data_IF_966363629455
#
_entry.id   IF_966363629455
#
_cell.length_a   1.000
_cell.length_b   1.000
_cell.length_c   1.000
_cell.angle_alpha   90.00
_cell.angle_beta   90.00
_cell.angle_gamma   90.00
#
_symmetry.space_group_name_H-M   'P 1'
#
loop_
_entity.id
_entity.type
_entity.pdbx_description
1 polymer ?
#
# COMPACT_ATOMS: atom_id res chain seq x y z
N UNK A 1 8.62 48.00 -4.76
CA UNK A 1 8.13 48.18 -3.34
C UNK A 1 7.75 46.39 -3.11
N UNK A 2 8.23 45.94 -2.37
CA UNK A 2 8.64 44.81 -2.10
C UNK A 2 7.35 44.60 -0.91
N UNK A 3 6.19 43.45 -1.66
CA UNK A 3 4.98 43.09 -1.14
C UNK A 3 5.78 41.49 -0.60
N UNK A 4 6.10 41.65 0.65
CA UNK A 4 6.62 40.47 1.47
C UNK A 4 5.14 39.41 1.49
N UNK A 5 5.63 38.04 0.46
CA UNK A 5 4.61 37.38 0.32
C UNK A 5 4.52 36.31 1.81
N UNK A 6 3.69 36.87 2.87
CA UNK A 6 3.44 35.79 3.83
C UNK A 6 3.56 34.69 3.45
N UNK A 7 4.01 33.81 3.97
CA UNK A 7 4.00 32.64 3.71
C UNK A 7 2.75 31.73 4.12
N UNK A 8 1.90 30.97 2.96
CA UNK A 8 0.97 30.63 3.22
C UNK A 8 0.58 30.11 4.63
N UNK A 9 -0.09 30.21 5.28
CA UNK A 9 -0.28 29.24 6.65
C UNK A 9 -0.37 27.62 6.07
N UNK A 10 0.24 26.76 5.75
CA UNK A 10 -0.15 25.49 5.49
C UNK A 10 -0.48 24.88 6.85
N UNK A 11 -2.38 24.85 7.21
CA UNK A 11 -2.52 24.01 8.61
C UNK A 11 -2.42 22.38 7.75
N UNK A 12 -1.31 21.53 8.01
CA UNK A 12 -1.50 20.13 7.60
C UNK A 12 -1.57 19.80 8.89
N UNK A 13 -3.11 19.22 8.95
CA UNK A 13 -3.58 18.19 10.14
C UNK A 13 -2.47 16.66 9.65
N UNK A 14 -1.26 16.74 10.78
CA UNK A 14 -0.22 15.39 10.63
C UNK A 14 -0.20 14.34 11.52
N UNK A 15 -1.14 14.22 11.78
CA UNK A 15 -1.18 12.40 12.76
C UNK A 15 -0.37 12.26 12.58
N UNK A 16 0.72 11.90 13.38
CA UNK A 16 1.94 11.01 13.23
C UNK A 16 3.49 11.17 11.74
N UNK A 17 2.97 12.13 10.93
CA UNK A 17 3.97 12.78 9.61
C UNK A 17 4.52 13.91 9.75
N UNK A 18 5.82 14.30 9.32
CA UNK A 18 6.29 15.00 9.69
C UNK A 18 6.67 15.86 8.48
N UNK A 19 6.64 17.05 8.36
CA UNK A 19 6.92 18.27 6.69
C UNK A 19 8.12 17.91 6.58
N UNK A 20 8.59 17.92 5.83
CA UNK A 20 10.45 17.78 5.49
C UNK A 20 10.91 19.60 5.26
N UNK A 21 11.94 20.18 5.52
CA UNK A 21 12.04 21.44 5.34
C UNK A 21 12.62 21.78 3.94
N UNK A 22 12.22 20.43 2.98
CA UNK A 22 11.95 20.67 1.11
C UNK A 22 10.92 21.16 0.39
N UNK A 23 9.46 21.23 1.64
CA UNK A 23 8.60 21.84 1.21
C UNK A 23 8.31 23.14 1.20
N UNK A 24 7.78 23.49 0.32
CA UNK A 24 7.65 25.18 -0.65
C UNK A 24 6.09 25.44 -0.83
N UNK A 25 5.82 26.28 -1.26
CA UNK A 25 4.78 26.85 -1.48
C UNK A 25 3.61 26.21 -2.56
N UNK A 26 4.05 25.15 -3.08
CA UNK A 26 3.01 24.36 -3.84
C UNK A 26 3.36 22.96 -4.04
N UNK A 27 4.73 22.44 -2.84
CA UNK A 27 5.29 20.74 -3.08
C UNK A 27 4.96 20.85 -1.45
N UNK A 28 4.40 19.51 -0.73
CA UNK A 28 4.67 19.31 0.26
C UNK A 28 5.30 17.98 0.15
N UNK A 29 6.45 17.82 1.27
CA UNK A 29 6.89 16.90 1.23
C UNK A 29 7.04 16.17 2.87
N UNK A 30 6.41 14.73 2.84
CA UNK A 30 6.27 14.30 4.52
C UNK A 30 6.93 12.89 4.33
N UNK A 31 7.57 12.80 5.53
CA UNK A 31 8.51 11.49 6.27
C UNK A 31 7.53 10.94 7.43
N UNK A 32 8.08 9.70 7.38
CA UNK A 32 7.40 8.85 8.40
C UNK A 32 5.88 8.27 8.20
N UNK A 33 5.34 8.54 7.06
CA UNK A 33 4.11 8.20 6.62
C UNK A 33 4.11 6.85 7.29
N UNK A 34 3.02 6.95 8.08
CA UNK A 34 2.07 5.73 8.88
C UNK A 34 1.01 5.41 8.27
N UNK A 35 0.04 4.46 8.72
CA UNK A 35 -0.94 4.11 8.36
C UNK A 35 -2.11 4.93 9.24
N UNK A 36 -1.60 5.63 10.14
CA UNK A 36 -2.96 6.91 10.39
C UNK A 36 -2.84 8.51 9.56
N UNK A 37 -1.70 8.39 8.95
CA UNK A 37 -1.11 9.06 7.69
C UNK A 37 -2.20 9.20 6.74
N UNK A 38 -3.03 8.23 6.60
CA UNK A 38 -3.81 7.92 5.53
C UNK A 38 -4.87 8.70 5.31
N UNK A 39 -5.65 9.51 4.72
CA UNK A 39 -6.48 10.50 4.64
C UNK A 39 -7.03 11.49 3.64
N UNK A 40 -7.48 12.40 4.06
CA UNK A 40 -8.08 13.64 3.31
C UNK A 40 -7.12 14.57 3.49
N UNK A 41 -6.40 15.24 2.36
CA UNK A 41 -5.14 16.12 2.84
C UNK A 41 -6.18 17.67 1.98
N UNK A 42 -6.14 18.94 2.75
CA UNK A 42 -6.59 19.86 2.48
C UNK A 42 -5.24 21.07 2.08
N UNK A 43 -5.24 21.38 1.12
CA UNK A 43 -4.16 23.18 0.67
C UNK A 43 -5.28 23.98 0.54
N UNK A 44 -5.11 25.10 1.57
CA UNK A 44 -6.02 26.32 1.54
C UNK A 44 -4.61 27.37 1.31
N UNK A 45 -5.32 28.21 0.37
CA UNK A 45 -4.92 29.78 -0.05
C UNK A 45 -5.99 30.57 0.26
N UNK A 46 -5.77 31.76 1.43
CA UNK A 46 -6.50 32.58 1.97
C UNK A 46 -5.86 33.74 1.15
N UNK A 47 -6.72 35.17 0.93
CA UNK A 47 -6.09 36.03 0.18
C UNK A 47 -6.65 37.60 1.42
N UNK A 48 -5.83 38.31 1.26
CA UNK A 48 -6.04 39.46 2.63
C UNK A 48 -6.72 40.44 1.71
N UNK A 49 -6.85 41.80 2.30
CA UNK A 49 -7.84 42.73 2.35
C UNK A 49 -7.74 43.62 0.69
N UNK A 50 -8.59 44.31 -0.20
CA UNK A 50 -10.05 44.00 0.62
C UNK A 50 -10.55 42.82 -0.05
N UNK A 51 -10.20 41.93 -0.53
CA UNK A 51 -11.21 40.86 -0.94
C UNK A 51 -10.44 39.41 0.24
N UNK A 52 -11.67 39.14 0.56
CA UNK A 52 -11.04 38.22 1.95
C UNK A 52 -11.61 37.00 1.02
N UNK A 53 -10.77 36.35 0.06
CA UNK A 53 -11.34 35.00 -0.61
C UNK A 53 -10.44 34.07 0.24
N UNK A 54 -11.18 32.60 -0.08
CA UNK A 54 -10.35 31.57 0.77
C UNK A 54 -10.67 30.19 -0.57
N UNK A 55 -9.55 29.78 -0.98
CA UNK A 55 -9.89 28.30 -1.81
C UNK A 55 -9.26 27.50 -1.42
N UNK A 56 -9.75 26.44 -0.82
CA UNK A 56 -9.69 24.96 -0.57
C UNK A 56 -9.59 23.95 -1.59
N UNK A 57 -8.64 23.31 -2.01
CA UNK A 57 -8.19 22.18 -2.80
C UNK A 57 -7.96 20.65 -1.96
N UNK A 58 -8.50 19.43 -1.65
CA UNK A 58 -8.54 18.38 -1.40
C UNK A 58 -7.90 17.19 -2.09
N UNK A 59 -7.17 16.81 -1.60
CA UNK A 59 -6.49 15.34 -1.85
C UNK A 59 -6.62 14.04 -1.38
N UNK A 60 -6.85 13.15 -1.45
CA UNK A 60 -6.72 11.84 -0.74
C UNK A 60 -5.52 11.17 -0.83
N UNK A 61 -5.04 10.73 0.20
CA UNK A 61 -3.68 9.94 0.35
C UNK A 61 -3.54 8.76 0.83
N UNK A 62 -3.72 7.63 0.15
CA UNK A 62 -3.80 6.20 0.56
C UNK A 62 -2.03 5.41 0.85
N UNK A 63 -2.02 4.70 1.65
CA UNK A 63 -0.94 4.28 2.48
C UNK A 63 -0.91 2.91 2.22
N UNK A 64 0.07 2.44 1.22
CA UNK A 64 0.40 0.83 1.26
C UNK A 64 1.33 0.15 1.70
N UNK A 65 0.96 -0.57 2.74
CA UNK A 65 2.05 -1.56 3.35
C UNK A 65 2.60 -3.06 2.74
N UNK A 66 3.57 -3.48 1.87
CA UNK A 66 3.91 -4.30 1.81
C UNK A 66 3.88 -5.40 2.59
N UNK A 67 4.05 -6.95 2.67
CA UNK A 67 4.43 -7.88 3.63
C UNK A 67 5.71 -7.77 3.71
N UNK A 68 6.17 -7.95 5.59
CA UNK A 68 7.82 -7.64 5.59
C UNK A 68 8.37 -9.07 4.98
N UNK A 69 7.28 -10.31 5.05
CA UNK A 69 8.44 -11.31 4.78
C UNK A 69 7.90 -12.19 3.59
N UNK A 70 8.20 -12.80 3.26
CA UNK A 70 7.35 -13.96 2.30
C UNK A 70 6.83 -14.91 2.76
N UNK A 71 5.53 -16.16 2.17
CA UNK A 71 4.45 -16.48 2.48
C UNK A 71 5.31 -17.62 3.03
N UNK A 72 4.60 -17.91 4.12
CA UNK A 72 4.87 -19.43 4.87
C UNK A 72 4.03 -20.27 4.28
N UNK A 73 4.40 -21.34 3.84
CA UNK A 73 3.80 -23.04 3.50
C UNK A 73 4.11 -23.84 4.60
N UNK A 74 2.89 -24.69 5.11
CA UNK A 74 2.62 -25.08 6.14
C UNK A 74 1.68 -26.53 5.76
N UNK A 75 1.94 -27.45 6.03
CA UNK A 75 1.19 -28.60 5.55
C UNK A 75 1.75 -29.97 6.36
N UNK A 76 0.77 -30.37 6.69
CA UNK A 76 1.02 -32.23 7.30
C UNK A 76 1.38 -33.15 5.77
N UNK A 77 2.31 -33.58 5.06
CA UNK A 77 2.56 -35.17 4.54
C UNK A 77 2.11 -35.89 4.91
N UNK A 78 1.12 -36.66 4.90
CA UNK A 78 0.51 -38.14 4.73
C UNK A 78 1.20 -39.22 4.12
N UNK A 79 1.44 -40.30 3.76
CA UNK A 79 1.70 -41.26 3.14
C UNK A 79 1.25 -41.18 1.49
N UNK A 80 1.64 -41.62 0.74
CA UNK A 80 1.66 -41.56 -0.57
C UNK A 80 -0.31 -42.41 -0.75
N UNK A 81 -0.62 -41.28 -1.48
CA UNK A 81 -1.96 -41.77 -1.89
C UNK A 81 -3.31 -41.11 -1.25
N UNK A 82 -3.08 -40.53 -0.23
CA UNK A 82 -4.16 -39.42 0.38
C UNK A 82 -4.46 -37.86 -0.38
N UNK A 83 -4.93 -37.47 0.63
CA UNK A 83 -5.29 -35.34 -0.24
C UNK A 83 -4.73 -34.76 0.53
N UNK A 84 -3.00 -34.81 0.31
CA UNK A 84 -2.44 -33.04 0.82
C UNK A 84 -3.34 -31.90 1.20
N UNK A 85 -3.32 -31.58 2.32
CA UNK A 85 -4.09 -30.04 3.01
C UNK A 85 -2.57 -29.14 3.73
N UNK A 86 -2.41 -28.40 2.58
CA UNK A 86 -1.15 -27.46 2.77
C UNK A 86 -1.60 -25.64 2.79
N UNK A 87 -1.41 -24.91 3.32
CA UNK A 87 -1.82 -23.93 3.88
C UNK A 87 -0.43 -22.97 3.71
N UNK A 88 -1.42 -21.95 3.01
CA UNK A 88 -0.04 -20.20 2.20
C UNK A 88 -0.64 -19.38 3.49
N UNK A 89 0.33 -18.88 4.28
CA UNK A 89 -0.02 -17.39 4.69
C UNK A 89 0.88 -16.49 4.36
N UNK A 90 0.37 -15.14 4.12
CA UNK A 90 1.06 -14.09 3.94
C UNK A 90 1.37 -13.28 5.19
N UNK A 91 2.15 -12.74 5.34
CA UNK A 91 2.88 -11.39 6.18
C UNK A 91 1.21 -10.51 6.26
N UNK A 92 1.25 -9.52 7.28
CA UNK A 92 0.07 -8.50 6.98
C UNK A 92 0.59 -7.96 6.36
N UNK A 93 -0.37 -7.04 5.40
CA UNK A 93 -0.52 -6.33 4.54
C UNK A 93 -1.69 -5.29 3.67
N UNK A 94 -1.55 -4.23 3.83
CA UNK A 94 -2.15 -3.04 3.14
C UNK A 94 -2.22 -3.16 1.49
N UNK A 95 -3.02 -3.25 0.22
CA UNK A 95 -4.20 -4.06 0.84
C UNK A 95 -3.61 -5.52 0.91
N UNK A 96 -4.95 -6.30 1.17
CA UNK A 96 -4.71 -7.62 1.51
C UNK A 96 -3.98 -8.79 0.13
N UNK A 97 -2.76 -9.02 0.43
CA UNK A 97 -2.19 -9.65 -0.22
C UNK A 97 -3.12 -10.98 -0.73
N UNK A 98 -2.58 -10.76 -2.04
CA UNK A 98 -3.50 -12.24 -3.61
C UNK A 98 -1.93 -13.55 -3.48
N UNK A 99 -2.50 -14.41 -2.98
CA UNK A 99 -1.75 -15.55 -3.17
C UNK A 99 -1.77 -16.14 -4.23
N UNK A 100 -1.18 -16.49 -4.96
CA UNK A 100 -0.59 -17.57 -6.00
C UNK A 100 -0.01 -18.81 -5.85
N UNK A 101 -0.57 -19.68 -6.08
CA UNK A 101 0.50 -21.31 -6.05
C UNK A 101 0.91 -21.90 -7.62
N UNK A 102 2.23 -22.55 -6.99
CA UNK A 102 3.11 -22.32 -8.21
C UNK A 102 3.14 -24.56 -7.93
N UNK A 103 2.84 -25.40 -8.62
CA UNK A 103 3.28 -26.77 -8.60
C UNK A 103 4.79 -26.55 -9.45
N UNK A 104 5.55 -27.05 -9.52
CA UNK A 104 6.77 -27.21 -10.62
C UNK A 104 6.65 -26.09 -11.82
N UNK A 105 6.57 -24.53 -11.26
CA UNK A 105 6.88 -23.35 -11.61
C UNK A 105 5.24 -23.25 -12.81
N UNK A 106 4.32 -24.42 -12.43
CA UNK A 106 2.39 -23.93 -12.88
C UNK A 106 2.28 -23.08 -12.13
N UNK A 107 1.10 -22.13 -12.76
CA UNK A 107 0.26 -21.86 -11.47
C UNK A 107 -0.76 -22.56 -11.37
N UNK A 108 -1.03 -22.90 -10.55
CA UNK A 108 -2.78 -23.66 -10.21
C UNK A 108 -3.74 -22.72 -9.49
N UNK A 109 -4.45 -22.78 -9.59
CA UNK A 109 -5.77 -22.18 -8.92
C UNK A 109 -6.42 -22.66 -7.67
N UNK A 110 -6.85 -21.85 -7.12
CA UNK A 110 -6.84 -21.73 -5.47
C UNK A 110 -7.34 -23.01 -5.18
N UNK A 111 -8.88 -23.07 -5.92
CA UNK A 111 -9.98 -23.80 -5.56
C UNK A 111 -10.19 -25.16 -6.76
N UNK A 112 -9.13 -26.47 -6.39
CA UNK A 112 -9.15 -27.24 -7.06
C UNK A 112 -8.29 -28.56 -6.39
N UNK A 113 -8.66 -29.86 -6.51
CA UNK A 113 -7.50 -31.04 -6.59
C UNK A 113 -6.68 -31.43 -7.23
N UNK A 114 -5.08 -31.19 -7.05
CA UNK A 114 -4.22 -30.74 -7.92
C UNK A 114 -3.53 -32.79 -7.92
N UNK A 115 -3.54 -33.24 -8.85
CA UNK A 115 -2.96 -34.54 -8.85
C UNK A 115 -1.83 -34.49 -9.24
N UNK A 116 -0.28 -34.58 -7.64
CA UNK A 116 0.64 -34.26 -7.53
C UNK A 116 1.35 -35.19 -8.94
N UNK A 117 2.21 -35.44 -10.29
CA UNK A 117 2.47 -36.39 -10.26
C UNK A 117 3.65 -37.05 -9.92
N UNK A 118 3.76 -38.64 -9.48
CA UNK A 118 4.35 -39.39 -9.22
C UNK A 118 5.97 -38.99 -9.25
N UNK A 119 6.30 -38.08 -8.02
CA UNK A 119 7.56 -37.57 -8.43
C UNK A 119 8.10 -36.24 -7.29
N UNK A 120 9.74 -35.98 -7.36
CA UNK A 120 9.57 -34.60 -6.47
C UNK A 120 9.27 -33.25 -7.00
N UNK A 121 7.73 -33.49 -6.67
CA UNK A 121 7.31 -32.27 -7.10
C UNK A 121 7.69 -30.98 -6.33
N UNK A 122 8.09 -29.27 -7.06
CA UNK A 122 8.41 -28.17 -6.02
C UNK A 122 7.29 -27.45 -5.60
N UNK A 123 6.91 -27.53 -4.87
CA UNK A 123 5.86 -26.82 -4.37
C UNK A 123 6.39 -25.05 -3.86
N UNK A 124 5.71 -24.06 -4.91
CA UNK A 124 6.23 -22.53 -4.32
C UNK A 124 4.59 -21.62 -4.32
N UNK A 125 4.65 -20.56 -3.92
CA UNK A 125 3.84 -19.67 -3.65
C UNK A 125 4.21 -18.15 -3.54
N UNK A 126 3.69 -17.69 -4.07
CA UNK A 126 3.99 -16.01 -4.67
C UNK A 126 2.91 -15.47 -3.89
N UNK A 127 3.43 -14.12 -3.28
CA UNK A 127 2.52 -13.13 -2.70
C UNK A 127 2.73 -11.98 -3.84
N UNK A 128 1.58 -11.46 -4.84
CA UNK A 128 1.37 -10.19 -5.25
C UNK A 128 0.48 -8.79 -4.43
N UNK A 129 1.05 -8.04 -4.75
CA UNK A 129 -0.03 -7.21 -4.44
C UNK A 129 -0.72 -6.25 -5.46
N UNK A 130 -1.83 -5.37 -5.34
CA UNK A 130 -2.25 -4.64 -6.15
C UNK A 130 -2.25 -3.34 -5.98
N UNK A 131 -1.57 -2.44 -6.01
CA UNK A 131 -1.11 -1.19 -5.84
C UNK A 131 -1.87 -0.26 -7.18
N UNK A 132 -3.12 0.16 -6.79
CA UNK A 132 -3.66 1.09 -7.28
C UNK A 132 -2.94 2.27 -7.78
N UNK A 133 -2.54 2.48 -8.93
CA UNK A 133 -1.88 3.35 -9.84
C UNK A 133 -2.97 4.65 -9.51
N UNK A 134 -3.35 5.73 -8.70
CA UNK A 134 -3.98 6.36 -8.38
C UNK A 134 -3.53 7.35 -9.91
N UNK A 135 -4.75 7.75 -10.96
CA UNK A 135 -4.55 8.49 -12.14
C UNK A 135 -3.81 9.80 -11.47
N UNK A 136 -2.51 10.74 -12.00
CA UNK A 136 -2.41 11.79 -12.22
C UNK A 136 -3.31 12.65 -12.63
N UNK A 137 -4.59 13.28 -12.33
CA UNK A 137 -5.28 14.29 -12.93
C UNK A 137 -4.30 15.50 -13.06
#
# INVERSE_FOLDING_TARGET
MAHEMALPDFRLSLEGAYLLSKSGRSTVYLTNVTLETEGRFTCQVSADEPYFGCVQVHRNISVYVPPEESPEISGEFTDYGENLTIRCLSAKSKPAANLSWYINDVMVSTNGTFNCPSGNSNLRALTSYCFQKEDPH
#
